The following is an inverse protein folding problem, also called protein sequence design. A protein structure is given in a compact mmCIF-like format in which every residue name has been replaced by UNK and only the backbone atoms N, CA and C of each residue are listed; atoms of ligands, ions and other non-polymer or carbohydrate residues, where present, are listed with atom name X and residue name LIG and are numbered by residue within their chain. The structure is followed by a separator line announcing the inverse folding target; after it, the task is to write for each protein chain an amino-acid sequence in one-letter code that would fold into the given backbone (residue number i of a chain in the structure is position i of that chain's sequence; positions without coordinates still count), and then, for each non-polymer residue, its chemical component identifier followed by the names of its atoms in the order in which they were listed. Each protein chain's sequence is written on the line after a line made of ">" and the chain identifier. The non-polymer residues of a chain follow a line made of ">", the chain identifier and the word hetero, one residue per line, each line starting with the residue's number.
data_IF_649206443532
#
_entry.id   IF_649206443532
#
_cell.length_a   1.000
_cell.length_b   1.000
_cell.length_c   1.000
_cell.angle_alpha   90.00
_cell.angle_beta   90.00
_cell.angle_gamma   90.00
#
_symmetry.space_group_name_H-M   'P 1'
#
loop_
_entity.id
_entity.type
_entity.pdbx_description
1 polymer ?
#
# COMPACT_ATOMS: atom_id res chain seq x y z
N UNK A 1 57.98 35.23 8.24
CA UNK A 1 56.63 34.78 9.27
C UNK A 1 55.42 34.79 8.90
N UNK A 2 54.16 34.32 8.50
CA UNK A 2 53.37 34.24 8.34
C UNK A 2 52.43 34.45 9.20
N UNK A 3 51.72 35.85 9.50
CA UNK A 3 50.92 36.10 10.70
C UNK A 3 49.78 35.43 10.40
N UNK A 4 49.24 33.88 10.92
CA UNK A 4 47.96 33.76 11.19
C UNK A 4 47.22 34.64 11.56
N UNK A 5 46.01 35.38 10.77
CA UNK A 5 44.89 36.08 11.24
C UNK A 5 44.97 36.05 13.25
N UNK A 6 44.85 37.74 13.39
CA UNK A 6 43.87 37.95 14.70
C UNK A 6 42.88 38.74 14.00
N UNK A 7 41.80 37.38 14.30
CA UNK A 7 39.89 37.48 14.02
C UNK A 7 39.49 38.61 14.92
N UNK A 8 39.31 39.48 15.11
CA UNK A 8 38.23 40.62 15.96
C UNK A 8 37.31 39.21 16.21
N UNK A 9 36.84 39.87 17.67
CA UNK A 9 35.85 38.68 18.46
C UNK A 9 34.50 38.94 17.73
N UNK A 10 34.16 39.99 16.83
CA UNK A 10 32.94 40.25 16.39
C UNK A 10 32.95 39.32 14.93
N UNK A 11 34.10 39.28 14.23
CA UNK A 11 34.21 37.94 13.16
C UNK A 11 33.57 36.68 13.64
N UNK A 12 34.52 36.15 14.76
CA UNK A 12 34.28 34.77 15.60
C UNK A 12 32.67 34.74 15.95
N UNK A 13 32.02 35.64 16.83
CA UNK A 13 30.59 35.80 16.99
C UNK A 13 30.13 35.41 15.80
N UNK A 14 30.28 36.22 14.67
CA UNK A 14 29.45 36.54 13.69
C UNK A 14 29.53 34.76 12.80
N UNK A 15 30.88 34.79 12.72
CA UNK A 15 31.31 33.01 11.96
C UNK A 15 30.11 31.51 12.99
N UNK A 16 29.89 32.08 14.01
CA UNK A 16 29.67 30.92 15.10
C UNK A 16 28.10 31.15 15.29
N UNK A 17 27.29 32.24 14.59
CA UNK A 17 25.59 32.56 14.40
C UNK A 17 25.91 31.71 13.31
N UNK A 18 26.42 32.03 12.31
CA UNK A 18 26.33 31.56 10.73
C UNK A 18 26.34 29.88 10.84
N UNK A 19 27.26 29.54 11.35
CA UNK A 19 27.23 27.70 11.94
C UNK A 19 26.34 27.49 11.97
N UNK A 20 25.99 28.03 13.62
CA UNK A 20 24.90 27.31 14.24
C UNK A 20 23.14 27.57 13.28
N UNK A 21 23.13 28.70 12.48
CA UNK A 21 22.11 28.96 11.82
C UNK A 21 22.35 27.92 10.44
N UNK A 22 22.89 27.57 9.77
CA UNK A 22 23.47 26.17 8.81
C UNK A 22 22.89 24.66 9.52
N UNK A 23 24.03 24.79 10.68
CA UNK A 23 23.62 23.36 11.68
C UNK A 23 22.17 22.64 12.14
N UNK A 24 21.77 23.80 12.36
CA UNK A 24 20.02 24.04 11.98
C UNK A 24 19.20 23.42 11.35
N UNK A 25 19.53 24.28 10.19
CA UNK A 25 18.80 24.56 8.96
C UNK A 25 19.20 23.25 8.75
N UNK A 26 20.46 22.60 8.52
CA UNK A 26 20.39 20.95 7.86
C UNK A 26 19.58 19.95 8.84
N UNK A 27 19.87 19.88 9.95
CA UNK A 27 19.39 19.39 11.67
C UNK A 27 17.65 19.32 10.97
N UNK A 28 16.53 20.91 10.97
CA UNK A 28 15.43 20.24 10.44
C UNK A 28 15.63 20.04 8.96
N UNK A 29 16.05 19.68 8.30
CA UNK A 29 15.81 19.28 6.54
C UNK A 29 16.24 18.12 7.18
N UNK A 30 17.14 17.24 7.56
CA UNK A 30 17.39 16.12 7.94
C UNK A 30 16.37 15.17 8.70
N UNK A 31 15.78 15.98 9.84
CA UNK A 31 14.75 15.40 10.53
C UNK A 31 13.36 15.80 9.75
N UNK A 32 13.01 16.47 8.70
CA UNK A 32 11.77 16.60 7.91
C UNK A 32 11.48 14.91 7.05
N UNK A 33 13.16 15.30 6.12
CA UNK A 33 13.42 14.33 5.46
C UNK A 33 12.83 12.80 5.81
N UNK A 34 14.03 12.32 6.79
CA UNK A 34 13.50 11.23 7.53
C UNK A 34 11.51 10.82 8.11
N UNK A 35 11.07 12.13 8.66
CA UNK A 35 9.74 12.07 8.81
C UNK A 35 8.76 11.54 7.64
N UNK A 36 9.05 12.44 6.70
CA UNK A 36 8.42 12.49 5.20
C UNK A 36 8.43 11.14 4.89
N UNK A 37 9.45 10.14 5.27
CA UNK A 37 9.54 8.81 4.55
C UNK A 37 8.74 7.67 5.07
N UNK A 38 8.71 8.30 6.61
CA UNK A 38 7.71 7.62 7.65
C UNK A 38 6.13 7.61 7.78
N UNK A 39 6.39 9.33 7.52
CA UNK A 39 4.07 9.72 7.34
C UNK A 39 3.92 9.21 5.87
N UNK A 40 4.59 8.85 4.72
CA UNK A 40 4.13 8.81 3.36
C UNK A 40 3.64 7.08 3.24
N UNK A 41 4.92 6.28 4.36
CA UNK A 41 4.29 4.69 4.52
C UNK A 41 2.97 4.85 5.33
N UNK A 42 3.24 5.18 6.36
CA UNK A 42 1.61 5.41 7.49
C UNK A 42 0.45 5.61 6.91
N UNK A 43 0.55 7.00 6.08
CA UNK A 43 -0.34 7.46 5.10
C UNK A 43 -1.04 6.54 4.18
N UNK A 44 0.40 5.51 3.30
CA UNK A 44 -0.33 5.22 2.48
C UNK A 44 -0.43 3.39 2.70
N UNK A 45 -0.59 2.60 4.01
CA UNK A 45 -0.98 1.83 4.82
C UNK A 45 -2.54 2.31 5.33
N UNK A 46 -2.73 3.34 5.87
CA UNK A 46 -3.90 3.60 6.55
C UNK A 46 -5.02 3.54 5.12
N UNK A 47 -4.55 4.37 3.56
CA UNK A 47 -5.22 4.68 2.75
C UNK A 47 -5.56 2.69 2.20
N UNK A 48 -4.21 1.61 2.06
CA UNK A 48 -4.60 0.84 1.60
C UNK A 48 -5.43 -0.03 2.91
N UNK A 49 -5.51 0.25 3.85
CA UNK A 49 -6.59 -0.71 4.46
C UNK A 49 -7.69 -0.46 4.05
N UNK A 50 -8.45 1.48 4.19
CA UNK A 50 -9.09 2.24 3.72
C UNK A 50 -10.00 1.41 2.23
N UNK A 51 -9.16 1.51 1.47
CA UNK A 51 -9.76 0.47 0.29
C UNK A 51 -10.07 -0.82 0.37
N UNK A 52 -9.30 -1.86 1.07
CA UNK A 52 -9.63 -3.29 1.16
C UNK A 52 -10.54 -2.95 1.80
N UNK A 53 -11.54 -2.37 3.02
CA UNK A 53 -12.35 -2.02 3.63
C UNK A 53 -13.46 -1.62 2.58
N UNK A 54 -13.31 -0.72 1.80
CA UNK A 54 -14.29 -0.81 0.92
C UNK A 54 -14.75 -1.75 -0.32
N UNK A 55 -13.66 -2.19 -0.37
CA UNK A 55 -13.92 -3.23 -1.27
C UNK A 55 -14.57 -5.06 -0.52
N UNK A 56 -14.10 -4.54 0.53
CA UNK A 56 -14.62 -5.85 1.61
C UNK A 56 -16.36 -5.03 1.93
N UNK A 57 -16.42 -4.06 2.15
CA UNK A 57 -18.22 -4.33 1.90
C UNK A 57 -18.69 -4.07 0.62
N UNK A 58 -18.26 -3.67 -0.55
CA UNK A 58 -18.60 -3.68 -1.88
C UNK A 58 -18.92 -5.36 -2.10
N UNK A 59 -18.12 -5.98 -1.54
CA UNK A 59 -18.15 -7.53 -1.63
C UNK A 59 -19.52 -8.24 -0.98
N UNK A 60 -19.21 -8.19 0.49
CA UNK A 60 -20.77 -8.44 1.38
C UNK A 60 -22.17 -7.88 0.65
N UNK A 61 -21.99 -6.78 -0.18
CA UNK A 61 -23.31 -6.31 -1.03
C UNK A 61 -23.41 -7.18 -2.55
N UNK A 62 -22.73 -7.24 -2.97
CA UNK A 62 -22.95 -7.81 -4.03
C UNK A 62 -23.25 -9.31 -3.83
N UNK A 63 -22.53 -9.97 -2.69
CA UNK A 63 -22.87 -11.94 -2.21
C UNK A 63 -23.42 -12.02 -1.29
N UNK A 64 -24.72 -11.94 -1.05
CA UNK A 64 -25.31 -11.88 -0.12
C UNK A 64 -24.68 -13.45 1.03
N UNK A 65 -23.85 -14.38 0.33
CA UNK A 65 -23.31 -15.37 1.46
C UNK A 65 -21.56 -14.74 1.63
N UNK A 66 -21.79 -13.60 1.56
CA UNK A 66 -20.17 -13.45 2.28
C UNK A 66 -20.45 -12.71 3.55
N UNK A 67 -19.76 -13.15 4.41
CA UNK A 67 -19.62 -12.27 5.78
C UNK A 67 -18.46 -11.68 5.95
N UNK A 68 -18.71 -10.32 5.90
CA UNK A 68 -17.28 -9.41 6.08
C UNK A 68 -17.72 -8.99 7.47
N UNK A 69 -16.57 -9.41 8.44
CA UNK A 69 -16.30 -8.81 9.70
C UNK A 69 -15.28 -7.26 9.60
N UNK A 70 -16.25 -6.13 10.02
CA UNK A 70 -15.78 -5.30 9.79
C UNK A 70 -15.85 -5.02 11.69
N UNK A 71 -14.84 -4.25 12.17
CA UNK A 71 -14.74 -4.13 13.75
C UNK A 71 -14.24 -2.28 13.54
N UNK A 72 -14.72 -1.42 13.77
CA UNK A 72 -14.48 0.35 13.96
C UNK A 72 -13.72 0.47 12.65
N UNK A 73 -12.31 0.44 12.27
CA UNK A 73 -11.59 0.98 11.21
C UNK A 73 -10.68 0.52 10.58
N UNK A 74 -10.95 -1.26 11.24
CA UNK A 74 -10.47 -2.54 10.93
C UNK A 74 -11.13 -3.54 10.15
N UNK A 75 -10.49 -3.98 9.06
CA UNK A 75 -11.38 -5.46 8.43
C UNK A 75 -10.73 -6.63 8.99
N UNK A 76 -11.50 -7.53 9.75
CA UNK A 76 -10.81 -8.30 10.44
C UNK A 76 -11.07 -9.77 9.10
N UNK A 77 -12.03 -9.90 8.72
CA UNK A 77 -11.81 -10.98 7.92
C UNK A 77 -13.20 -10.98 6.50
N UNK A 78 -13.15 -11.21 6.03
CA UNK A 78 -14.10 -11.70 4.76
C UNK A 78 -14.03 -13.36 4.70
N UNK A 79 -15.43 -13.88 5.07
CA UNK A 79 -15.67 -15.24 5.10
C UNK A 79 -16.47 -15.38 3.73
N UNK A 80 -16.53 -16.51 3.27
CA UNK A 80 -17.20 -17.09 2.33
C UNK A 80 -17.47 -18.75 2.07
N UNK A 81 -18.45 -19.20 1.92
CA UNK A 81 -18.69 -20.78 1.58
C UNK A 81 -17.72 -21.19 0.23
N UNK A 82 -17.77 -20.19 -0.51
CA UNK A 82 -16.93 -20.31 -1.93
C UNK A 82 -17.16 -19.40 -2.80
N UNK A 83 -15.98 -18.91 -3.14
CA UNK A 83 -15.48 -17.74 -4.27
C UNK A 83 -16.76 -17.91 -5.45
N UNK A 84 -17.62 -17.15 -5.06
CA UNK A 84 -18.65 -16.71 -6.91
C UNK A 84 -18.06 -16.75 -8.33
N UNK A 85 -18.84 -17.44 -9.14
CA UNK A 85 -18.33 -16.88 -10.55
C UNK A 85 -18.44 -15.16 -11.08
N UNK A 86 -17.58 -14.76 -10.56
CA UNK A 86 -17.34 -13.20 -10.99
C UNK A 86 -17.90 -13.22 -12.69
N UNK A 87 -19.25 -12.92 -12.90
CA UNK A 87 -19.76 -12.84 -13.97
C UNK A 87 -19.61 -11.52 -14.75
N UNK A 88 -19.00 -10.19 -14.23
CA UNK A 88 -18.55 -9.34 -14.61
C UNK A 88 -17.34 -8.93 -13.75
N UNK A 89 -16.90 -7.40 -14.29
CA UNK A 89 -15.99 -6.90 -13.21
C UNK A 89 -16.38 -5.37 -12.41
N UNK A 90 -17.79 -5.65 -12.05
CA UNK A 90 -18.35 -4.42 -11.37
C UNK A 90 -17.84 -3.84 -9.90
N UNK A 91 -17.64 -5.21 -9.26
CA UNK A 91 -17.16 -4.64 -8.05
C UNK A 91 -15.78 -4.27 -8.20
N UNK A 92 -14.91 -4.76 -8.98
CA UNK A 92 -13.55 -4.11 -8.53
C UNK A 92 -13.22 -2.57 -9.47
N UNK A 93 -13.86 -2.36 -10.34
CA UNK A 93 -14.54 -1.14 -11.07
C UNK A 93 -15.27 -0.25 -10.11
N UNK A 94 -16.15 -0.20 -9.23
CA UNK A 94 -16.71 0.16 -8.01
C UNK A 94 -15.87 0.54 -7.44
N UNK A 95 -14.90 -0.42 -6.84
CA UNK A 95 -14.26 0.17 -5.81
C UNK A 95 -13.09 0.76 -6.25
N UNK A 96 -12.49 0.67 -7.32
CA UNK A 96 -11.72 1.86 -8.34
C UNK A 96 -12.32 3.24 -7.96
N UNK A 97 -13.36 3.24 -8.15
CA UNK A 97 -13.99 4.82 -8.58
C UNK A 97 -14.14 5.25 -7.38
N UNK A 98 -14.08 4.64 -6.09
CA UNK A 98 -14.55 4.50 -4.32
C UNK A 98 -13.47 5.14 -4.01
N UNK A 99 -11.63 4.26 -4.30
CA UNK A 99 -10.88 4.59 -4.22
C UNK A 99 -9.43 5.50 -4.71
N UNK A 100 -10.06 5.60 -5.37
CA UNK A 100 -9.61 6.62 -7.01
C UNK A 100 -8.34 5.85 -7.31
N UNK A 101 -8.59 4.15 -7.31
CA UNK A 101 -7.43 3.03 -7.52
C UNK A 101 -7.29 1.97 -8.39
N UNK A 102 -6.66 1.39 -7.61
CA UNK A 102 -6.81 -0.48 -8.93
C UNK A 102 -6.93 -1.24 -7.52
N UNK A 103 -7.97 -2.05 -7.95
CA UNK A 103 -8.93 -2.95 -7.02
C UNK A 103 -8.52 -4.61 -7.88
N UNK A 104 -8.51 -5.81 -7.46
CA UNK A 104 -8.07 -7.11 -8.14
C UNK A 104 -8.44 -8.24 -7.23
N UNK A 105 -9.24 -9.27 -7.62
CA UNK A 105 -9.50 -10.33 -7.31
C UNK A 105 -8.56 -11.54 -7.33
N UNK A 106 -8.36 -11.95 -6.28
CA UNK A 106 -7.41 -13.07 -7.15
C UNK A 106 -8.06 -14.83 -6.54
N UNK A 107 -7.89 -15.57 -7.36
CA UNK A 107 -8.24 -16.91 -6.68
C UNK A 107 -6.87 -17.70 -6.36
N UNK A 108 -6.81 -18.53 -5.87
CA UNK A 108 -6.18 -19.36 -5.75
C UNK A 108 -6.35 -21.12 -6.46
N UNK A 109 -5.59 -20.85 -6.99
CA UNK A 109 -5.74 -22.27 -8.17
C UNK A 109 -4.19 -22.66 -8.07
N UNK A 110 -4.10 -24.27 -7.31
CA UNK A 110 -3.62 -24.72 -6.68
C UNK A 110 -1.91 -23.88 -5.97
N UNK A 111 -0.95 -23.60 -6.27
CA UNK A 111 0.03 -23.20 -5.52
C UNK A 111 0.14 -21.63 -6.06
N UNK A 112 -0.93 -21.02 -7.06
CA UNK A 112 -0.50 -19.89 -7.73
C UNK A 112 -2.25 -19.21 -7.60
N UNK A 113 -1.60 -17.78 -7.14
CA UNK A 113 -2.82 -16.77 -7.06
C UNK A 113 -2.87 -16.29 -8.85
N UNK A 114 -4.14 -16.36 -9.14
CA UNK A 114 -4.49 -16.22 -10.68
C UNK A 114 -5.69 -14.92 -10.64
N UNK A 115 -5.31 -13.94 -11.60
CA UNK A 115 -6.15 -12.75 -11.54
C UNK A 115 -7.26 -12.89 -12.13
N UNK A 116 -8.60 -12.79 -11.70
CA UNK A 116 -9.86 -13.75 -12.29
C UNK A 116 -10.72 -12.29 -12.38
N UNK A 117 -10.34 -11.04 -11.70
CA UNK A 117 -11.26 -9.85 -11.84
C UNK A 117 -10.33 -8.80 -11.33
N UNK A 118 -9.93 -8.04 -12.54
CA UNK A 118 -9.33 -6.46 -12.15
C UNK A 118 -9.31 -5.23 -12.90
N UNK A 119 -9.26 -4.09 -12.18
CA UNK A 119 -9.20 -2.76 -13.53
C UNK A 119 -8.15 -2.46 -13.71
N UNK A 120 -6.76 -3.20 -13.16
CA UNK A 120 -5.01 -2.85 -13.70
C UNK A 120 -5.33 -3.53 -15.26
N UNK A 121 -4.76 -2.09 -15.85
CA UNK A 121 -4.51 -2.67 -17.98
C UNK A 121 -3.10 -2.67 -17.55
N UNK A 122 -2.74 -3.49 -18.93
CA UNK A 122 -1.32 -3.96 -19.05
C UNK A 122 -1.03 -3.03 -20.11
N UNK A 123 0.13 -2.24 -20.67
CA UNK A 123 0.94 -1.48 -22.08
C UNK A 123 -0.02 -1.34 -22.97
N UNK A 124 -0.83 -2.79 -23.07
CA UNK A 124 -1.96 -2.64 -24.76
C UNK A 124 -3.28 -2.11 -24.09
N UNK A 125 -3.37 -1.78 -23.45
CA UNK A 125 -4.57 -0.82 -22.89
C UNK A 125 -5.92 -1.98 -22.11
N UNK A 126 -5.93 -3.48 -22.28
CA UNK A 126 -6.40 -4.63 -21.92
C UNK A 126 -6.40 -4.73 -20.25
N UNK A 127 -7.33 -5.53 -19.76
CA UNK A 127 -7.24 -5.59 -18.53
C UNK A 127 -6.23 -7.05 -17.79
N UNK A 128 -5.78 -6.98 -16.96
CA UNK A 128 -4.45 -7.45 -16.55
C UNK A 128 -5.24 -9.33 -16.47
N UNK A 129 -6.50 -9.33 -16.51
CA UNK A 129 -6.89 -10.80 -16.24
C UNK A 129 -6.24 -12.32 -16.67
N UNK A 130 -6.21 -12.88 -15.75
CA UNK A 130 -5.82 -14.31 -16.03
C UNK A 130 -3.80 -14.39 -15.55
N UNK A 131 -3.61 -13.29 -15.58
CA UNK A 131 -1.78 -13.13 -15.00
C UNK A 131 -2.00 -13.80 -13.76
N UNK A 132 -0.95 -13.87 -13.28
CA UNK A 132 -0.49 -14.78 -11.74
C UNK A 132 0.20 -13.40 -11.09
N UNK A 133 -0.47 -14.07 -9.64
CA UNK A 133 0.69 -13.32 -8.87
C UNK A 133 2.03 -13.37 -8.89
N UNK A 134 3.14 -12.94 -9.40
CA UNK A 134 4.50 -12.92 -8.83
C UNK A 134 4.85 -13.91 -7.92
N UNK A 135 5.78 -15.42 -7.76
CA UNK A 135 6.04 -16.51 -7.25
C UNK A 135 6.40 -15.89 -6.14
N UNK A 136 7.30 -14.99 -6.05
CA UNK A 136 8.61 -13.83 -5.43
C UNK A 136 7.71 -12.70 -4.87
N UNK A 137 6.36 -12.61 -4.61
CA UNK A 137 6.02 -11.79 -4.33
C UNK A 137 5.53 -11.43 -2.69
N UNK A 138 5.92 -10.47 -1.73
CA UNK A 138 5.55 -10.56 -0.40
C UNK A 138 4.86 -11.33 0.16
N UNK A 139 3.47 -10.54 -0.29
CA UNK A 139 2.54 -11.10 -0.20
C UNK A 139 2.00 -12.55 -0.71
N UNK A 140 2.72 -13.84 -0.78
CA UNK A 140 2.36 -14.95 -0.90
C UNK A 140 2.70 -15.24 0.05
N UNK A 141 3.34 -15.65 0.74
CA UNK A 141 3.65 -16.34 2.02
C UNK A 141 2.41 -15.78 2.76
N UNK A 142 2.49 -14.73 3.06
CA UNK A 142 1.42 -13.69 3.83
C UNK A 142 -0.06 -14.21 3.83
N UNK A 143 -0.36 -14.03 2.74
CA UNK A 143 -2.10 -15.02 2.41
C UNK A 143 -1.96 -16.18 2.21
N UNK A 144 -1.09 -17.02 2.07
CA UNK A 144 -0.83 -18.22 2.39
C UNK A 144 -1.00 -18.57 4.09
N UNK A 145 -0.45 -18.02 4.57
CA UNK A 145 -1.27 -18.02 5.94
C UNK A 145 -1.74 -17.40 6.93
N UNK A 146 -2.81 -16.84 5.41
CA UNK A 146 -4.78 -16.06 5.93
C UNK A 146 -4.11 -14.94 6.59
N UNK A 147 -3.16 -14.52 6.20
CA UNK A 147 -2.60 -12.57 6.92
C UNK A 147 -3.00 -11.85 5.67
N UNK A 148 -3.41 -10.45 5.92
CA UNK A 148 -3.76 -9.71 5.64
C UNK A 148 -2.20 -8.99 5.06
N UNK A 149 -1.61 -8.68 3.96
CA UNK A 149 -0.12 -8.07 3.92
C UNK A 149 -0.75 -6.78 3.34
N UNK A 150 -0.14 -6.00 3.77
CA UNK A 150 -0.09 -4.52 3.60
C UNK A 150 1.86 -4.08 3.50
N UNK A 151 1.78 -3.36 2.03
CA UNK A 151 3.30 -2.87 1.69
C UNK A 151 3.57 -2.36 -0.04
N UNK A 152 4.42 -2.24 -0.47
CA UNK A 152 5.20 -1.97 -1.39
C UNK A 152 4.84 -2.83 -2.37
N UNK A 153 4.49 -2.57 -3.67
CA UNK A 153 4.20 -4.12 -4.61
C UNK A 153 4.75 -2.99 -6.04
N UNK A 154 5.38 -3.67 -6.76
CA UNK A 154 6.14 -3.18 -8.37
C UNK A 154 4.90 -3.46 -8.94
N UNK A 155 4.69 -2.90 -9.96
CA UNK A 155 3.35 -3.31 -11.43
C UNK A 155 3.90 -2.38 -12.26
N UNK A 156 4.13 -3.54 -13.93
CA UNK A 156 4.48 -2.48 -14.65
C UNK A 156 5.71 -1.48 -14.88
N UNK A 157 6.70 -1.57 -14.33
CA UNK A 157 7.32 -0.15 -13.51
C UNK A 157 6.68 0.86 -12.70
N UNK A 158 5.81 0.61 -11.89
CA UNK A 158 5.25 1.76 -11.12
C UNK A 158 5.27 1.01 -9.67
N UNK A 159 5.62 2.01 -8.84
CA UNK A 159 5.28 1.18 -7.20
C UNK A 159 3.95 1.75 -7.27
N UNK A 160 3.21 1.01 -6.03
CA UNK A 160 1.81 0.47 -5.54
C UNK A 160 2.23 0.53 -4.11
N UNK A 161 1.46 1.02 -3.20
CA UNK A 161 0.68 0.37 -1.92
C UNK A 161 0.09 -0.23 -2.28
N UNK A 162 0.05 -1.61 -1.87
CA UNK A 162 -0.89 -2.78 -1.91
C UNK A 162 -1.17 -3.15 -1.05
N UNK A 163 -2.54 -3.23 -0.31
CA UNK A 163 -3.21 -4.29 0.44
C UNK A 163 -3.98 -5.59 -0.06
N UNK A 164 -3.48 -6.66 0.72
CA UNK A 164 -3.86 -7.88 0.13
C UNK A 164 -4.99 -8.60 0.72
N UNK A 165 -5.76 -8.71 1.35
CA UNK A 165 -6.80 -9.61 1.78
C UNK A 165 -7.22 -10.85 1.94
N UNK A 166 -7.11 -11.94 2.27
CA UNK A 166 -7.14 -13.36 2.20
C UNK A 166 -8.81 -13.61 2.40
N UNK A 167 -9.72 -14.00 1.15
CA UNK A 167 -10.98 -14.79 1.92
C UNK A 167 -10.89 -16.05 2.38
N UNK A 168 -11.49 -16.14 3.22
CA UNK A 168 -10.94 -17.49 4.17
C UNK A 168 -12.96 -18.32 4.14
N UNK A 169 -12.47 -19.67 4.32
CA UNK A 169 -13.96 -20.07 4.27
C UNK A 169 -14.37 -20.06 5.70
N UNK A 170 -16.09 -20.02 5.84
CA UNK A 170 -16.37 -19.94 7.33
C UNK A 170 -15.80 -21.34 7.59
N UNK A 171 -16.08 -22.59 7.06
CA UNK A 171 -15.04 -23.65 7.40
C UNK A 171 -13.87 -23.76 7.18
N UNK A 172 -12.85 -22.88 8.50
CA UNK A 172 -11.56 -23.23 8.55
C UNK A 172 -10.60 -22.05 8.21
#
# INVERSE_FOLDING_TARGET
>A
MPRFFSTSIVRQVVAITLALLAISTAAIVAVTYHNLGRYVMESAVSDARGASRTMAVLYGVADANAAVGVTGDELLSVTEDGIPEFKDHALVDRTAQSIAGVATVFQKQGNDYVRVSTNLKKEDGSRAVGTKLAADHPAQPVLGNGKAYYGPAQRFGRNFMTGSVPVKRAAG
#
